data_IF_396564545543
#
_entry.id   IF_396564545543
#
_cell.length_a   1.000
_cell.length_b   1.000
_cell.length_c   1.000
_cell.angle_alpha   90.00
_cell.angle_beta   90.00
_cell.angle_gamma   90.00
#
_symmetry.space_group_name_H-M   'P 1'
#
loop_
_entity.id
_entity.type
_entity.pdbx_description
1 polymer ?
#
# COMPACT_ATOMS: atom_id res chain seq x y z
N UNK A 1 -0.80 -19.67 14.40
CA UNK A 1 -1.65 -19.48 15.00
C UNK A 1 -2.65 -18.01 14.89
N UNK A 2 -2.18 -17.21 15.83
CA UNK A 2 -3.07 -15.89 15.53
C UNK A 2 -2.58 -15.18 14.81
N UNK A 3 -1.27 -15.26 14.16
CA UNK A 3 -1.13 -14.16 13.29
C UNK A 3 -1.58 -14.69 11.64
N UNK A 4 -1.91 -16.15 11.53
CA UNK A 4 -2.67 -16.50 10.67
C UNK A 4 -4.32 -16.56 10.56
N UNK A 5 -4.90 -16.16 11.73
CA UNK A 5 -5.77 -16.13 11.73
C UNK A 5 -6.13 -14.83 11.54
N UNK A 6 -5.50 -13.79 11.59
CA UNK A 6 -5.39 -12.12 11.68
C UNK A 6 -4.96 -11.94 9.95
N UNK A 7 -4.18 -12.53 9.62
CA UNK A 7 -4.04 -13.01 8.17
C UNK A 7 -5.68 -12.98 7.45
N UNK A 8 -5.79 -14.53 7.52
CA UNK A 8 -7.39 -15.35 6.76
C UNK A 8 -8.10 -14.07 6.79
N UNK A 9 -8.22 -13.61 8.39
CA UNK A 9 -9.58 -12.23 8.49
C UNK A 9 -9.60 -11.15 7.67
N UNK A 10 -7.94 -10.66 7.75
CA UNK A 10 -7.90 -9.94 6.65
C UNK A 10 -8.47 -10.12 5.05
N UNK A 11 -7.62 -11.12 4.98
CA UNK A 11 -8.35 -11.91 3.53
C UNK A 11 -9.35 -11.28 3.22
N UNK A 12 -10.09 -12.23 4.31
CA UNK A 12 -11.77 -12.71 4.11
C UNK A 12 -12.59 -10.94 4.28
N UNK A 13 -12.08 -9.90 5.04
CA UNK A 13 -12.31 -8.86 5.01
C UNK A 13 -11.95 -7.48 3.73
N UNK A 14 -11.28 -7.95 3.14
CA UNK A 14 -10.80 -7.13 2.31
C UNK A 14 -11.11 -7.45 0.92
N UNK A 15 -11.61 -8.73 0.83
CA UNK A 15 -11.79 -9.70 -0.93
C UNK A 15 -13.38 -9.86 -0.94
N UNK A 16 -14.16 -10.18 0.12
CA UNK A 16 -15.35 -10.55 0.25
C UNK A 16 -16.22 -9.30 -0.01
N UNK A 17 -17.26 -9.46 -1.15
CA UNK A 17 -17.60 -8.62 -1.76
C UNK A 17 -17.12 -7.65 -2.41
N UNK A 18 -15.94 -6.99 -2.82
CA UNK A 18 -15.05 -6.39 -2.87
C UNK A 18 -15.42 -5.39 -4.82
N UNK A 19 -16.16 -5.92 -5.43
CA UNK A 19 -16.72 -5.64 -6.31
C UNK A 19 -18.28 -5.23 -6.32
N UNK A 20 -18.96 -5.32 -4.50
CA UNK A 20 -20.07 -4.97 -4.32
C UNK A 20 -21.21 -3.78 -4.82
N UNK A 21 -19.96 -2.80 -4.51
CA UNK A 21 -19.91 -1.31 -4.42
C UNK A 21 -19.59 -0.65 -5.55
N UNK A 22 -20.66 0.52 -6.40
CA UNK A 22 -20.71 1.14 -7.19
C UNK A 22 -19.68 2.02 -7.12
N UNK A 23 -18.62 2.29 -8.34
CA UNK A 23 -17.40 2.91 -8.90
C UNK A 23 -17.86 4.44 -8.21
N UNK A 24 -17.02 5.03 -7.32
CA UNK A 24 -17.21 6.35 -6.95
C UNK A 24 -17.02 7.25 -7.93
N UNK A 25 -17.11 8.75 -8.04
CA UNK A 25 -16.47 9.51 -8.93
C UNK A 25 -14.87 9.57 -8.81
N UNK A 26 -14.65 9.64 -8.15
CA UNK A 26 -12.89 9.67 -7.79
C UNK A 26 -12.08 8.01 -8.13
N UNK A 27 -12.97 7.19 -7.95
CA UNK A 27 -12.49 5.68 -8.87
C UNK A 27 -12.80 5.36 -10.10
N UNK A 28 -13.83 6.07 -10.81
CA UNK A 28 -14.61 6.18 -12.55
C UNK A 28 -13.04 6.07 -13.33
N UNK A 29 -12.40 7.45 -12.51
CA UNK A 29 -11.17 7.78 -13.02
C UNK A 29 -10.04 7.12 -13.01
N UNK A 30 -10.14 6.44 -12.02
CA UNK A 30 -8.50 5.70 -11.87
C UNK A 30 -9.22 3.94 -12.77
N UNK A 31 -10.23 3.98 -12.74
CA UNK A 31 -10.72 2.40 -13.53
C UNK A 31 -10.73 2.54 -15.13
N UNK A 32 -11.43 3.69 -15.27
CA UNK A 32 -11.35 3.88 -16.80
C UNK A 32 -10.06 4.07 -17.40
N UNK A 33 -9.16 4.55 -17.04
CA UNK A 33 -7.66 4.85 -17.42
C UNK A 33 -6.79 3.82 -17.43
N UNK A 34 -6.73 3.31 -16.63
CA UNK A 34 -6.47 1.53 -16.78
C UNK A 34 -6.94 0.64 -17.20
N UNK A 35 -8.23 0.89 -17.45
CA UNK A 35 -9.28 0.39 -18.74
C UNK A 35 -8.49 0.29 -19.96
N UNK A 36 -8.14 1.85 -20.14
CA UNK A 36 -7.26 1.90 -21.97
C UNK A 36 -6.43 1.60 -21.75
N UNK A 37 -5.26 1.67 -20.48
CA UNK A 37 -3.97 0.88 -20.62
C UNK A 37 -4.15 -0.45 -20.98
N UNK A 38 -4.93 -1.04 -20.23
CA UNK A 38 -5.44 -2.74 -20.70
C UNK A 38 -5.68 -3.11 -21.87
N UNK A 39 -6.51 -2.11 -22.31
CA UNK A 39 -7.21 -2.70 -23.72
C UNK A 39 -6.19 -2.60 -24.90
N UNK A 40 -5.70 -0.83 -25.12
CA UNK A 40 -5.34 0.09 -25.68
C UNK A 40 -3.94 0.07 -26.37
N UNK A 41 -3.35 0.01 -24.71
CA UNK A 41 -1.90 0.17 -23.94
C UNK A 41 -1.71 1.67 -24.45
N UNK A 42 -3.15 2.67 -23.75
CA UNK A 42 -3.02 4.34 -24.14
C UNK A 42 -3.27 4.83 -22.32
N UNK A 43 -2.19 5.80 -21.98
CA UNK A 43 -2.21 5.92 -21.18
C UNK A 43 -1.06 6.89 -20.96
N UNK A 44 -1.33 8.38 -21.10
CA UNK A 44 -0.80 9.53 -20.71
C UNK A 44 -1.13 10.26 -19.24
N UNK A 45 -0.04 10.29 -18.84
CA UNK A 45 0.17 10.12 -17.31
C UNK A 45 -0.21 11.91 -17.40
N UNK A 46 -1.07 12.96 -16.57
CA UNK A 46 -1.25 14.16 -16.65
C UNK A 46 -1.03 14.75 -14.84
N UNK A 47 -0.74 15.40 -14.45
CA UNK A 47 -0.54 16.09 -13.03
C UNK A 47 -2.54 16.03 -12.35
N UNK A 48 -3.06 16.75 -13.26
CA UNK A 48 -4.66 16.25 -12.30
C UNK A 48 -4.53 14.68 -11.85
N UNK A 49 -4.16 13.27 -12.30
CA UNK A 49 -4.20 11.75 -11.94
C UNK A 49 -3.56 10.93 -11.03
N UNK A 50 -2.79 12.49 -9.99
CA UNK A 50 -1.92 11.54 -9.62
C UNK A 50 -0.71 10.98 -10.12
N UNK A 51 0.02 9.89 -9.62
CA UNK A 51 1.11 8.95 -9.78
C UNK A 51 0.79 8.30 -10.70
N UNK A 52 1.46 7.38 -11.35
CA UNK A 52 0.79 6.98 -12.59
C UNK A 52 1.10 5.11 -12.09
N UNK A 53 1.09 4.65 -10.79
CA UNK A 53 0.93 3.18 -10.01
C UNK A 53 0.51 2.61 -10.03
N UNK A 54 -0.75 3.61 -9.53
CA UNK A 54 -2.23 2.62 -9.54
C UNK A 54 -2.76 2.37 -10.42
N UNK A 55 -2.72 2.91 -12.07
CA UNK A 55 -2.99 2.78 -13.26
C UNK A 55 -2.62 1.54 -13.78
N UNK A 56 -1.55 1.76 -13.65
CA UNK A 56 -0.08 0.00 -13.95
C UNK A 56 -0.81 -1.19 -13.36
N UNK A 57 -0.88 -0.96 -12.18
CA UNK A 57 -0.93 -2.22 -10.91
C UNK A 57 -2.75 -2.80 -11.11
N UNK A 58 -3.44 -1.52 -11.56
CA UNK A 58 -4.94 -1.73 -11.73
C UNK A 58 -5.16 -2.56 -13.31
N UNK A 59 -4.34 -2.00 -14.32
CA UNK A 59 -4.32 -2.48 -15.81
C UNK A 59 -4.02 -4.06 -15.57
N UNK A 60 -2.69 -3.82 -15.43
CA UNK A 60 -1.90 -5.44 -14.33
C UNK A 60 -3.22 -6.01 -14.12
N UNK A 61 -4.18 -5.97 -13.30
CA UNK A 61 -5.19 -6.20 -12.89
C UNK A 61 -6.25 -7.07 -13.49
N UNK A 62 -6.56 -5.90 -14.31
CA UNK A 62 -7.14 -6.42 -15.25
C UNK A 62 -6.81 -7.69 -16.43
N UNK A 63 -5.20 -7.80 -16.61
CA UNK A 63 -4.88 -8.42 -17.88
C UNK A 63 -4.98 -9.64 -17.04
N UNK A 64 -4.55 -9.67 -15.39
CA UNK A 64 -5.19 -11.14 -15.32
C UNK A 64 -6.37 -11.99 -14.96
N UNK A 65 -7.38 -10.82 -14.44
CA UNK A 65 -8.39 -11.29 -14.13
C UNK A 65 -10.07 -10.96 -14.67
N UNK A 66 -9.32 -10.08 -15.54
CA UNK A 66 -10.55 -9.36 -16.76
C UNK A 66 -11.12 -7.87 -15.67
N UNK A 67 -11.59 -7.35 -16.83
CA UNK A 67 -12.20 -5.64 -16.26
C UNK A 67 -13.57 -5.69 -15.45
N UNK A 68 -13.69 -5.64 -14.59
CA UNK A 68 -14.43 -5.32 -13.45
C UNK A 68 -14.21 -5.00 -12.26
N UNK A 69 -15.51 -3.97 -11.27
CA UNK A 69 -15.41 -3.70 -9.92
C UNK A 69 -14.27 -4.18 -8.94
N UNK A 70 -14.55 -5.85 -9.05
CA UNK A 70 -14.23 -6.61 -8.12
C UNK A 70 -12.14 -6.43 -8.35
N UNK A 71 -11.60 -6.93 -10.02
CA UNK A 71 -10.35 -6.45 -10.36
C UNK A 71 -9.91 -5.21 -10.26
N UNK A 72 -10.76 -4.21 -10.52
CA UNK A 72 -10.29 -2.75 -9.91
C UNK A 72 -9.24 -2.70 -8.67
N UNK A 73 -10.26 -3.39 -7.50
CA UNK A 73 -9.70 -3.18 -6.31
C UNK A 73 -8.63 -4.11 -5.60
N UNK A 74 -8.60 -4.90 -6.38
CA UNK A 74 -7.74 -6.06 -6.18
C UNK A 74 -6.22 -5.48 -5.30
N UNK A 75 -5.99 -4.55 -6.30
CA UNK A 75 -4.37 -4.18 -5.80
C UNK A 75 -4.60 -3.23 -4.36
N UNK A 76 -5.44 -2.56 -4.10
CA UNK A 76 -5.60 -1.64 -3.01
C UNK A 76 -6.19 -2.59 -1.89
N UNK A 77 -6.81 -3.75 -2.24
CA UNK A 77 -7.33 -4.56 -1.56
C UNK A 77 -5.78 -5.58 -0.55
N UNK A 78 -4.68 -6.15 -1.60
CA UNK A 78 -3.94 -6.49 -1.16
C UNK A 78 -2.96 -5.98 -0.60
N UNK A 79 -2.90 -4.61 -0.50
CA UNK A 79 -2.23 -3.68 0.22
C UNK A 79 -2.99 -3.31 1.38
N UNK A 80 -3.77 -3.59 1.69
CA UNK A 80 -4.98 -2.95 2.52
C UNK A 80 -4.51 -4.48 3.75
N UNK A 81 -4.60 -5.80 3.52
CA UNK A 81 -3.85 -7.45 3.52
C UNK A 81 -2.33 -6.95 4.06
N UNK A 82 -1.48 -6.67 3.06
CA UNK A 82 -0.36 -6.34 4.10
C UNK A 82 -0.11 -5.43 5.09
N UNK A 83 -0.50 -4.46 4.93
CA UNK A 83 -0.88 -3.00 5.95
C UNK A 83 -1.58 -4.01 7.49
N UNK A 84 -2.40 -4.60 7.26
CA UNK A 84 -2.96 -5.01 8.99
C UNK A 84 -1.63 -6.06 9.27
N UNK A 85 -0.96 -6.71 8.37
CA UNK A 85 0.36 -7.60 8.51
C UNK A 85 1.48 -6.80 9.25
N UNK A 86 1.86 -5.80 8.88
CA UNK A 86 2.75 -5.06 8.71
C UNK A 86 3.52 -4.26 10.07
N UNK A 87 2.54 -4.76 11.23
CA UNK A 87 3.01 -4.55 12.57
C UNK A 87 4.03 -5.76 12.99
N UNK A 88 4.15 -6.79 12.30
CA UNK A 88 4.41 -8.18 12.17
C UNK A 88 6.16 -7.68 12.03
N UNK A 89 6.51 -6.72 11.14
CA UNK A 89 7.66 -6.66 11.03
C UNK A 89 8.60 -5.72 11.76
N UNK A 90 7.37 -4.79 12.56
CA UNK A 90 7.73 -4.21 13.84
C UNK A 90 7.85 -4.40 15.26
N UNK A 91 7.68 -6.18 15.29
CA UNK A 91 7.90 -6.45 16.47
C UNK A 91 8.59 -6.51 17.94
N UNK A 92 10.26 -5.89 17.25
CA UNK A 92 11.35 -5.29 17.55
C UNK A 92 10.98 -3.88 18.40
N UNK A 93 10.36 -3.27 17.66
CA UNK A 93 10.07 -1.97 18.47
C UNK A 93 8.55 -2.22 19.37
N UNK A 94 7.63 -2.64 18.87
CA UNK A 94 6.17 -2.82 19.76
C UNK A 94 6.11 -3.85 20.52
N UNK A 95 7.04 -5.21 20.57
CA UNK A 95 6.79 -5.85 21.28
C UNK A 95 6.22 -7.16 20.51
N UNK A 96 5.98 -8.45 21.24
CA UNK A 96 4.63 -9.14 21.66
C UNK A 96 3.21 -8.90 21.00
N UNK A 97 2.89 -7.89 22.33
CA UNK A 97 1.38 -7.83 22.24
C UNK A 97 1.37 -6.58 21.37
N UNK A 98 2.38 -5.50 21.41
CA UNK A 98 2.00 -4.27 20.41
C UNK A 98 1.96 -4.44 18.93
N UNK A 99 2.59 -5.60 18.50
CA UNK A 99 2.46 -5.64 17.52
C UNK A 99 1.16 -6.65 17.21
N UNK A 100 0.55 -7.30 17.94
CA UNK A 100 -0.66 -8.63 18.04
C UNK A 100 -1.83 -6.99 17.69
N UNK A 101 -1.72 -6.17 19.22
CA UNK A 101 -2.89 -5.05 19.54
C UNK A 101 -2.68 -4.05 17.87
N UNK A 102 -1.78 -3.75 17.40
CA UNK A 102 -1.80 -2.73 16.20
C UNK A 102 -2.46 -3.62 14.96
N UNK A 103 -1.93 -4.92 14.85
CA UNK A 103 -2.62 -5.95 14.07
C UNK A 103 -3.86 -5.75 13.99
N UNK A 104 -4.73 -5.73 15.05
CA UNK A 104 -6.31 -6.08 15.06
C UNK A 104 -6.74 -4.77 14.90
N UNK A 105 -5.96 -3.79 15.48
CA UNK A 105 -6.40 -2.45 15.55
C UNK A 105 -7.02 -1.76 14.02
N UNK A 106 -5.72 -2.27 12.62
CA UNK A 106 -6.32 -1.97 11.62
C UNK A 106 -7.12 -2.96 11.07
N UNK A 107 -6.96 -4.18 11.30
CA UNK A 107 -7.86 -5.11 11.39
C UNK A 107 -9.37 -4.55 11.03
N UNK A 108 -9.43 -3.86 12.35
CA UNK A 108 -11.21 -3.59 12.53
C UNK A 108 -11.62 -2.21 12.30
N UNK A 109 -10.49 -1.71 12.22
CA UNK A 109 -10.86 0.36 11.63
C UNK A 109 -11.84 0.19 10.08
N UNK A 110 -13.04 0.84 10.54
CA UNK A 110 -14.01 0.88 8.97
C UNK A 110 -13.11 1.68 8.23
N UNK A 111 -12.16 3.20 9.02
CA UNK A 111 -11.80 3.62 8.03
C UNK A 111 -10.92 3.25 7.37
N UNK A 112 -9.83 2.36 7.71
CA UNK A 112 -8.57 1.72 7.17
C UNK A 112 -9.53 0.69 5.93
N UNK A 113 -10.38 -0.30 6.20
CA UNK A 113 -11.28 -1.04 5.51
C UNK A 113 -11.41 -0.55 4.34
N UNK A 114 -12.13 0.87 4.66
CA UNK A 114 -12.83 1.69 3.70
C UNK A 114 -11.82 1.90 2.23
N UNK A 115 -10.96 2.64 2.70
CA UNK A 115 -9.33 2.90 1.95
C UNK A 115 -9.11 2.13 1.15
N UNK A 116 -9.05 0.91 1.76
CA UNK A 116 -7.87 -0.24 1.38
C UNK A 116 -9.11 -1.08 0.56
N UNK A 117 -10.43 -0.82 0.38
CA UNK A 117 -11.29 -1.51 -0.44
C UNK A 117 -11.34 -0.63 -1.98
N UNK A 118 -10.93 0.68 -1.78
CA UNK A 118 -11.57 2.50 -2.64
C UNK A 118 -10.26 1.91 -3.47
N UNK A 119 -10.29 2.42 -4.86
CA UNK A 119 -9.26 2.92 -5.63
C UNK A 119 -8.55 3.68 -5.93
N UNK A 120 -7.52 4.20 -4.78
CA UNK A 120 -7.10 5.46 -5.24
C UNK A 120 -5.39 5.21 -4.44
N UNK A 121 -4.78 6.52 -4.83
CA UNK A 121 -3.77 6.40 -4.54
C UNK A 121 -2.65 6.81 -2.82
N UNK A 122 -3.70 6.89 -2.02
CA UNK A 122 -3.27 7.37 -0.55
C UNK A 122 -2.84 5.81 -0.20
N UNK A 123 -3.88 4.25 -0.44
CA UNK A 123 -3.02 2.89 -0.17
C UNK A 123 -1.75 2.82 -0.60
N UNK A 124 -1.38 2.93 -1.77
CA UNK A 124 -0.04 2.98 -1.97
C UNK A 124 1.13 3.57 -1.42
N UNK A 125 0.77 5.10 -1.02
CA UNK A 125 1.70 6.07 -0.47
C UNK A 125 1.30 5.32 0.83
N UNK A 126 0.50 4.98 1.53
CA UNK A 126 0.72 4.91 3.10
C UNK A 126 1.40 3.24 3.06
N UNK A 127 1.49 2.48 2.04
CA UNK A 127 1.91 1.02 1.83
C UNK A 127 3.45 1.69 1.84
N UNK A 128 4.10 2.77 0.96
CA UNK A 128 5.34 3.02 0.47
C UNK A 128 6.06 3.72 1.57
N UNK A 129 4.98 4.31 2.73
CA UNK A 129 5.69 5.49 3.51
C UNK A 129 6.12 4.23 4.98
N UNK A 130 4.93 3.30 5.26
CA UNK A 130 5.44 2.29 6.18
C UNK A 130 6.59 1.66 5.76
N UNK A 131 6.72 1.06 4.64
CA UNK A 131 8.21 0.55 4.43
C UNK A 131 9.30 1.63 4.33
N UNK A 132 9.41 2.97 4.41
CA UNK A 132 9.89 3.81 4.47
C UNK A 132 10.17 3.71 5.74
N UNK A 133 9.58 3.53 6.75
CA UNK A 133 9.88 3.69 7.85
C UNK A 133 10.45 2.17 8.40
N UNK A 134 9.71 1.63 8.05
CA UNK A 134 10.74 0.12 8.30
C UNK A 134 12.10 0.10 7.79
N UNK A 135 12.41 0.22 6.67
CA UNK A 135 14.10 -0.06 5.96
C UNK A 135 14.84 1.32 7.20
N UNK A 136 13.87 2.85 7.26
CA UNK A 136 14.76 3.75 7.98
C UNK A 136 15.32 2.80 9.88
N UNK A 137 14.16 2.55 10.37
CA UNK A 137 14.21 1.72 11.48
C UNK A 137 15.54 0.25 11.43
N UNK A 138 14.97 -0.64 10.50
CA UNK A 138 15.97 -1.33 10.64
C UNK A 138 17.62 -0.81 10.30
N UNK A 139 17.81 0.12 9.64
CA UNK A 139 19.09 0.65 9.07
C UNK A 139 19.77 1.09 10.39
N UNK A 140 19.16 2.41 11.28
CA UNK A 140 19.60 2.53 12.49
C UNK A 140 19.27 1.92 13.27
N UNK A 141 18.43 1.53 13.98
CA UNK A 141 18.45 0.20 15.33
C UNK A 141 17.72 -0.99 15.05
N UNK A 142 18.39 -1.62 13.49
CA UNK A 142 18.17 -2.58 13.27
C UNK A 142 19.09 -3.44 14.39
N UNK A 143 18.90 -4.87 14.45
CA UNK A 143 19.76 -5.77 15.32
C UNK A 143 21.21 -5.81 14.93
N UNK A 144 22.28 -6.12 15.27
CA UNK A 144 23.84 -5.97 15.62
C UNK A 144 24.11 -6.63 13.67
N UNK A 145 23.67 -7.31 13.25
CA UNK A 145 23.94 -8.33 12.30
C UNK A 145 23.18 -7.80 11.10
N UNK A 146 22.53 -6.82 11.28
CA UNK A 146 21.32 -6.30 10.27
C UNK A 146 21.52 -4.23 9.99
N UNK A 147 21.75 -4.30 11.13
CA UNK A 147 21.79 -2.27 10.90
C UNK A 147 22.85 -2.42 9.74
N UNK A 148 22.91 -0.94 9.37
CA UNK A 148 23.85 -0.23 8.49
C UNK A 148 23.84 -1.12 7.67
N UNK A 149 23.13 -1.83 7.37
CA UNK A 149 23.02 -2.52 5.58
C UNK A 149 22.70 -2.17 4.45
N UNK A 150 23.27 -1.95 3.56
CA UNK A 150 22.86 -1.46 2.32
C UNK A 150 22.12 -1.71 1.36
N UNK A 151 20.97 -2.61 2.21
CA UNK A 151 19.73 -3.75 1.49
C UNK A 151 18.69 -2.48 2.27
N UNK A 152 19.17 -1.83 3.01
CA UNK A 152 17.93 -1.16 3.49
C UNK A 152 18.13 0.07 3.02
N UNK A 153 18.79 0.63 2.15
CA UNK A 153 18.82 1.90 1.37
C UNK A 153 18.07 1.84 0.10
N UNK A 154 18.58 0.62 -0.43
CA UNK A 154 17.71 0.26 -1.32
C UNK A 154 16.47 0.07 -1.40
N UNK A 155 16.15 -0.57 -0.30
CA UNK A 155 14.70 -0.83 0.17
C UNK A 155 13.94 0.85 0.51
N UNK A 156 14.18 1.50 1.03
CA UNK A 156 13.88 2.89 1.26
C UNK A 156 14.09 3.68 -0.24
N UNK A 157 14.82 3.41 -1.05
CA UNK A 157 14.96 4.60 -2.15
C UNK A 157 13.99 3.38 -2.81
N UNK A 158 13.82 2.51 -2.75
CA UNK A 158 12.35 1.68 -3.68
C UNK A 158 11.04 1.99 -3.06
N UNK A 159 10.92 2.22 -2.13
CA UNK A 159 9.81 2.75 -1.32
C UNK A 159 9.60 3.92 -1.53
N UNK A 160 10.83 4.87 -1.57
CA UNK A 160 10.24 6.07 -1.93
C UNK A 160 10.26 6.57 -3.46
N UNK A 161 10.42 6.14 -4.20
CA UNK A 161 10.20 5.57 -6.17
C UNK A 161 8.90 5.42 -5.87
N UNK A 162 8.41 4.43 -5.37
CA UNK A 162 6.78 4.00 -5.21
C UNK A 162 5.75 5.04 -4.62
N UNK A 163 6.51 5.99 -3.65
CA UNK A 163 5.83 6.86 -3.02
C UNK A 163 5.55 8.12 -4.28
N UNK A 164 6.67 8.51 -4.71
CA UNK A 164 6.70 9.41 -5.43
C UNK A 164 5.64 9.34 -7.26
N UNK A 165 5.98 8.00 -7.13
CA UNK A 165 5.16 7.37 -8.33
C UNK A 165 3.44 6.89 -8.26
N UNK A 166 3.18 7.05 -6.56
CA UNK A 166 1.85 7.13 -6.35
C UNK A 166 1.02 8.63 -6.03
N UNK A 167 1.84 9.42 -5.14
CA UNK A 167 1.43 10.60 -4.90
C UNK A 167 1.83 11.95 -4.49
N UNK A 168 1.79 13.28 -4.66
CA UNK A 168 2.18 14.34 -3.86
C UNK A 168 3.18 14.57 -2.86
N UNK A 169 2.33 13.67 -1.87
CA UNK A 169 2.46 13.80 -0.28
C UNK A 169 3.88 13.13 0.01
N UNK A 170 4.95 12.33 -1.22
CA UNK A 170 5.77 11.92 -1.25
C UNK A 170 6.97 12.85 -0.87
N UNK A 171 6.66 14.30 -1.16
CA UNK A 171 7.39 15.37 -1.14
C UNK A 171 7.11 15.58 0.90
N UNK A 172 6.14 15.53 1.13
CA UNK A 172 6.27 15.21 2.77
C UNK A 172 6.74 14.11 3.59
N UNK A 173 6.60 13.51 2.97
CA UNK A 173 7.73 12.13 3.67
C UNK A 173 9.33 12.30 3.22
N UNK A 174 9.76 12.97 1.90
CA UNK A 174 11.38 13.20 1.66
C UNK A 174 11.50 14.20 3.01
N UNK A 175 10.61 15.24 3.60
CA UNK A 175 10.76 16.21 4.12
C UNK A 175 10.97 15.78 5.58
N UNK A 176 10.44 14.79 6.11
CA UNK A 176 10.46 13.66 7.28
C UNK A 176 11.47 13.21 7.32
N UNK A 177 11.73 12.22 6.52
CA UNK A 177 12.86 11.87 6.85
C UNK A 177 13.87 12.18 6.98
N UNK A 178 14.30 12.95 6.31
CA UNK A 178 15.32 14.54 5.71
C UNK A 178 16.02 14.92 7.04
N UNK A 179 14.86 15.75 7.36
CA UNK A 179 14.84 16.39 8.68
C UNK A 179 15.52 15.31 10.30
N UNK A 180 15.56 14.14 9.75
CA UNK A 180 15.91 12.91 10.50
C UNK A 180 17.27 12.64 10.43
N UNK A 181 17.87 12.69 9.41
CA UNK A 181 19.55 12.90 8.48
C UNK A 181 20.52 13.73 8.80
N UNK A 182 19.65 14.70 8.76
CA UNK A 182 20.75 16.09 9.18
C UNK A 182 21.30 16.51 10.56
#
# INVERSE_FOLDING_TARGET
ALYAAIFVIAILTRFIGLGDRVMSHDESLHTYYSYLLYRDGNFQHTPLMHGPILFHATAFSYFLFGDSDFSARIYPAVLGVFMVMFPLLMRRWLGKWGAILASIGILISPLLLYHHRYIREDTPAIMASLLMVYAFFQYIDGAPGVRRKARWLYLFAGAMLWNLGSKETAFMYVAIFGSFLT
#
